data_IF_510774420480
#
_entry.id   IF_510774420480
#
_cell.length_a   1.000
_cell.length_b   1.000
_cell.length_c   1.000
_cell.angle_alpha   90.00
_cell.angle_beta   90.00
_cell.angle_gamma   90.00
#
_symmetry.space_group_name_H-M   'P 1'
#
loop_
_entity.id
_entity.type
_entity.pdbx_description
1 polymer ?
#
# COMPACT_ATOMS: atom_id res chain seq x y z
N UNK A 1 -0.22 -29.01 11.02
CA UNK A 1 -0.53 -28.37 9.62
C UNK A 1 0.44 -27.28 9.75
N UNK A 2 1.00 -27.24 8.05
CA UNK A 2 2.14 -26.05 7.99
C UNK A 2 2.03 -24.86 7.84
N UNK A 3 2.69 -24.19 8.29
CA UNK A 3 3.01 -22.66 8.24
C UNK A 3 2.21 -22.16 6.65
N UNK A 4 2.13 -21.20 6.54
CA UNK A 4 1.65 -20.31 5.45
C UNK A 4 3.27 -20.38 4.78
N UNK A 5 3.83 -20.25 3.84
CA UNK A 5 5.38 -19.87 3.12
C UNK A 5 5.31 -18.58 2.65
N UNK A 6 5.76 -17.50 2.40
CA UNK A 6 5.71 -16.50 1.07
C UNK A 6 6.92 -16.65 0.78
N UNK A 7 7.22 -16.49 -0.63
CA UNK A 7 8.49 -16.72 -1.26
C UNK A 7 8.51 -15.31 -2.18
N UNK A 8 9.53 -15.13 -2.14
CA UNK A 8 9.93 -13.49 -2.81
C UNK A 8 11.13 -13.74 -3.51
N UNK A 9 11.28 -13.26 -5.03
CA UNK A 9 12.24 -13.49 -5.74
C UNK A 9 12.80 -11.96 -5.97
N UNK A 10 14.04 -11.94 -5.08
CA UNK A 10 14.97 -10.77 -5.14
C UNK A 10 16.06 -10.66 -6.73
N UNK A 11 15.54 -9.55 -7.26
CA UNK A 11 17.37 -9.24 -7.91
C UNK A 11 17.90 -8.55 -6.96
N UNK A 12 19.46 -9.17 -6.90
CA UNK A 12 20.63 -8.49 -5.81
C UNK A 12 21.88 -7.90 -6.70
N UNK A 13 21.96 -6.58 -6.78
CA UNK A 13 23.64 -6.17 -7.07
C UNK A 13 24.33 -6.30 -5.77
N UNK A 14 25.01 -7.72 -5.88
CA UNK A 14 26.32 -8.05 -4.86
C UNK A 14 27.03 -7.36 -4.22
N UNK A 15 27.49 -6.13 -5.50
CA UNK A 15 29.08 -5.36 -5.32
C UNK A 15 28.47 -4.45 -4.66
N UNK A 16 27.25 -3.99 -4.57
CA UNK A 16 26.62 -2.65 -4.00
C UNK A 16 26.07 -3.60 -2.87
N UNK A 17 25.76 -4.28 -2.64
CA UNK A 17 24.70 -4.67 -1.35
C UNK A 17 23.59 -4.29 -1.58
N UNK A 18 23.04 -4.12 -2.88
CA UNK A 18 21.05 -3.28 -2.94
C UNK A 18 20.64 -4.38 -4.02
N UNK A 19 19.15 -4.40 -3.22
CA UNK A 19 18.34 -4.98 -3.77
C UNK A 19 17.54 -3.79 -4.92
N UNK A 20 18.01 -4.40 -6.23
CA UNK A 20 17.27 -3.88 -7.79
C UNK A 20 15.62 -4.14 -7.42
N UNK A 21 15.15 -5.05 -7.41
CA UNK A 21 13.89 -5.30 -7.74
C UNK A 21 13.53 -6.88 -6.87
N UNK A 22 11.92 -6.50 -6.71
CA UNK A 22 11.68 -7.59 -5.85
C UNK A 22 9.93 -8.27 -6.31
N UNK A 23 9.81 -9.60 -6.64
CA UNK A 23 8.94 -10.25 -7.47
C UNK A 23 8.08 -10.71 -6.47
N UNK A 24 6.80 -11.15 -6.08
CA UNK A 24 6.02 -11.49 -5.49
C UNK A 24 4.94 -11.98 -5.81
N UNK A 25 4.34 -13.48 -4.92
CA UNK A 25 3.04 -12.93 -5.43
C UNK A 25 1.63 -12.38 -5.67
N UNK A 26 0.73 -12.22 -6.58
CA UNK A 26 0.26 -11.54 -5.89
C UNK A 26 -0.78 -11.15 -4.75
N UNK A 27 -1.12 -12.35 -4.06
CA UNK A 27 -1.80 -12.38 -2.33
C UNK A 27 -0.99 -11.24 -1.51
N UNK A 28 0.83 -11.11 -1.89
CA UNK A 28 1.84 -10.58 -0.82
C UNK A 28 1.51 -9.00 -1.16
N UNK A 29 1.77 -8.94 -2.52
CA UNK A 29 1.51 -7.79 -3.50
C UNK A 29 0.11 -6.90 -2.65
N UNK A 30 -0.89 -7.26 -2.51
CA UNK A 30 -2.36 -7.32 -2.56
C UNK A 30 -1.96 -6.70 -0.64
N UNK A 31 -1.58 -7.90 0.07
CA UNK A 31 -1.18 -7.65 1.45
C UNK A 31 -0.14 -6.22 1.73
N UNK A 32 0.44 -5.93 1.12
CA UNK A 32 1.46 -5.14 1.26
C UNK A 32 0.82 -3.56 0.70
N UNK A 33 0.11 -3.56 -0.39
CA UNK A 33 -0.55 -2.23 -0.35
C UNK A 33 -2.24 -2.24 0.50
N UNK A 34 -2.50 -3.28 0.37
CA UNK A 34 -3.94 -2.77 1.48
C UNK A 34 -3.37 -2.38 2.93
N UNK A 35 -2.02 -3.53 3.36
CA UNK A 35 -1.44 -2.60 4.79
C UNK A 35 -1.19 -1.51 4.51
N UNK A 36 -0.33 -0.76 3.15
CA UNK A 36 0.04 1.05 3.19
C UNK A 36 -1.27 1.43 3.01
N UNK A 37 -2.07 1.63 2.34
CA UNK A 37 -3.41 2.15 2.04
C UNK A 37 -4.35 2.14 3.56
N UNK A 38 -5.12 1.11 4.44
CA UNK A 38 -5.44 1.35 5.34
C UNK A 38 -4.94 2.26 6.52
N UNK A 39 -3.60 2.05 6.61
CA UNK A 39 -3.02 3.33 8.01
C UNK A 39 -2.30 4.62 7.08
N UNK A 40 -2.14 4.54 5.54
CA UNK A 40 -1.72 5.79 5.40
C UNK A 40 -3.18 6.67 4.40
N UNK A 41 -4.85 6.01 4.00
CA UNK A 41 -5.61 6.95 3.73
C UNK A 41 -6.53 7.17 5.08
N UNK A 42 -5.83 6.41 6.63
CA UNK A 42 -6.37 6.61 7.79
C UNK A 42 -5.87 7.98 8.39
N UNK A 43 -4.35 7.87 8.09
CA UNK A 43 -3.67 8.95 8.88
C UNK A 43 -3.67 9.78 7.95
N UNK A 44 -3.49 9.97 6.72
CA UNK A 44 -3.83 11.34 5.49
C UNK A 44 -4.79 12.12 6.03
N UNK A 45 -6.04 11.49 6.79
CA UNK A 45 -7.22 12.25 6.58
C UNK A 45 -6.97 12.56 8.27
N UNK A 46 -5.99 12.55 8.94
CA UNK A 46 -5.96 13.41 10.29
C UNK A 46 -4.82 14.01 10.24
N UNK A 47 -4.06 14.14 9.57
CA UNK A 47 -2.88 15.17 8.93
C UNK A 47 -3.86 16.17 8.46
N UNK A 48 -4.31 17.30 9.11
CA UNK A 48 -4.64 18.55 7.84
C UNK A 48 -3.72 19.10 7.30
N UNK A 49 -4.35 19.70 5.67
CA UNK A 49 -3.34 20.19 4.87
C UNK A 49 -2.27 21.03 5.54
N UNK A 50 -2.06 21.52 6.50
CA UNK A 50 -1.13 22.54 7.80
C UNK A 50 -0.48 22.02 8.14
N UNK A 51 -0.13 21.04 9.11
CA UNK A 51 0.79 19.94 9.53
C UNK A 51 1.72 19.34 8.35
N UNK A 52 3.36 19.85 8.76
CA UNK A 52 3.75 19.64 7.57
C UNK A 52 4.40 18.23 7.51
N UNK A 53 3.63 17.52 6.41
CA UNK A 53 3.38 16.06 6.08
C UNK A 53 5.43 16.00 5.33
N UNK A 54 6.31 16.18 6.22
CA UNK A 54 7.50 16.05 5.63
C UNK A 54 8.24 14.31 5.30
N UNK A 55 8.88 14.36 4.45
CA UNK A 55 9.35 12.69 4.33
C UNK A 55 8.28 12.03 3.43
N UNK A 56 8.92 10.37 3.63
CA UNK A 56 8.62 9.66 2.20
C UNK A 56 6.98 9.10 1.94
N UNK A 57 6.41 9.44 3.35
CA UNK A 57 5.05 9.32 2.99
C UNK A 57 4.53 10.35 2.44
N UNK A 58 4.42 11.47 1.89
CA UNK A 58 4.21 11.87 1.02
C UNK A 58 4.23 11.70 -0.53
N UNK A 59 5.87 10.96 -0.54
CA UNK A 59 6.18 10.39 -2.05
C UNK A 59 5.69 9.15 -2.31
N UNK A 60 5.35 8.39 -1.31
CA UNK A 60 4.47 7.27 -0.97
C UNK A 60 3.20 7.70 -1.05
N UNK A 61 2.62 8.50 -0.92
CA UNK A 61 0.86 8.69 -1.32
C UNK A 61 0.66 9.63 -2.69
N UNK A 62 2.03 10.30 -3.20
CA UNK A 62 1.95 11.44 -4.70
C UNK A 62 2.21 9.48 -5.53
N UNK A 63 2.95 8.87 -5.15
CA UNK A 63 3.36 8.12 -6.03
C UNK A 63 2.02 6.63 -6.19
N UNK A 64 1.03 6.58 -4.64
CA UNK A 64 -0.45 5.60 -5.08
C UNK A 64 -1.40 6.29 -5.85
N UNK A 65 -0.97 7.74 -5.72
CA UNK A 65 -1.98 8.40 -6.09
C UNK A 65 -1.66 8.87 -7.87
N UNK A 66 -0.29 8.38 -8.24
CA UNK A 66 0.09 8.25 -9.76
C UNK A 66 0.14 6.77 -10.13
N UNK A 67 0.02 5.68 -9.07
CA UNK A 67 0.01 4.18 -9.91
C UNK A 67 -1.24 4.00 -10.55
N UNK A 68 -1.40 3.80 -12.12
CA UNK A 68 -2.71 3.47 -13.12
C UNK A 68 -3.20 2.67 -12.15
N UNK A 69 -5.12 2.86 -12.19
CA UNK A 69 -5.91 2.20 -12.08
C UNK A 69 -6.55 1.07 -12.02
N UNK A 70 -5.42 0.35 -12.99
CA UNK A 70 -5.29 -1.02 -12.91
C UNK A 70 -3.87 -1.50 -11.60
N UNK A 71 -3.76 -1.47 -11.22
CA UNK A 71 -2.51 -1.38 -10.34
C UNK A 71 -3.11 -1.08 -8.60
N UNK A 72 -3.76 -0.01 -8.74
CA UNK A 72 -4.66 0.33 -7.15
C UNK A 72 -5.71 -0.69 -6.97
N UNK A 73 -6.14 -1.50 -6.35
CA UNK A 73 -7.15 -2.65 -5.78
C UNK A 73 -8.25 -1.75 -5.63
N UNK A 74 -9.34 -1.57 -7.32
CA UNK A 74 -10.56 -1.30 -6.56
C UNK A 74 -11.00 -1.14 -5.24
N UNK A 75 -11.28 -0.43 -4.41
CA UNK A 75 -12.18 -0.87 -3.21
C UNK A 75 -13.71 -0.93 -3.74
N UNK A 76 -13.62 -2.22 -4.01
CA UNK A 76 -15.34 -2.46 -4.60
C UNK A 76 -16.09 -1.88 -3.30
N UNK A 77 -16.89 -0.80 -3.64
CA UNK A 77 -17.35 -0.02 -2.42
C UNK A 77 -17.85 -1.20 -1.43
N UNK A 78 -16.98 -0.28 -0.35
CA UNK A 78 -18.28 -0.34 1.00
C UNK A 78 -19.28 0.22 0.76
N UNK A 79 -19.71 0.00 0.24
CA UNK A 79 -21.32 0.48 0.18
C UNK A 79 -22.33 -0.18 0.88
N UNK A 80 -21.71 0.12 2.30
CA UNK A 80 -22.68 0.18 3.34
C UNK A 80 -23.54 1.19 3.17
N UNK A 81 -24.58 1.35 2.21
CA UNK A 81 -25.46 2.93 2.88
C UNK A 81 -25.39 2.74 4.27
N UNK A 82 -25.25 4.22 4.54
CA UNK A 82 -25.86 5.07 5.86
C UNK A 82 -27.11 4.86 6.06
N UNK A 83 -27.59 3.81 6.49
CA UNK A 83 -29.10 3.64 7.54
C UNK A 83 -29.13 4.28 8.71
N UNK A 84 -29.32 6.21 8.73
CA UNK A 84 -29.72 6.74 9.81
C UNK A 84 -31.40 5.82 9.83
N UNK A 85 -31.14 5.09 10.48
CA UNK A 85 -33.04 5.36 10.98
C UNK A 85 -32.96 4.09 12.33
N UNK A 86 -32.43 5.12 13.78
CA UNK A 86 -33.41 5.39 14.67
C UNK A 86 -32.86 6.30 15.81
#
# INVERSE_FOLDING_TARGET
>A
MAAPSVTLKLLIDTENNKVLFAEAGKGFVDFLVNMILLPVGTFLRQFDEKEDMGGSLRSLYESINKLDNNYVLQTSKISHPISHRC
#
